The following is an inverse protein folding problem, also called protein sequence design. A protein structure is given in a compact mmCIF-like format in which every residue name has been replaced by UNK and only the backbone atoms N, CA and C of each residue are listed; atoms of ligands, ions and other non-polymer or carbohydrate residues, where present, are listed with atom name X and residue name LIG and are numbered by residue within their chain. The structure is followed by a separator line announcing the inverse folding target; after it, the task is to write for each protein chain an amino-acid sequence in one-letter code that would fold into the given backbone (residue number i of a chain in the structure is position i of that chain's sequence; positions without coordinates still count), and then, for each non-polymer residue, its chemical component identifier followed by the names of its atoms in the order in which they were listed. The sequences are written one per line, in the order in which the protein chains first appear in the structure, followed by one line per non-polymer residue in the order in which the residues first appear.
data_IF_080430663247
#
_entry.id   IF_080430663247
#
_cell.length_a   1.000
_cell.length_b   1.000
_cell.length_c   1.000
_cell.angle_alpha   90.00
_cell.angle_beta   90.00
_cell.angle_gamma   90.00
#
_symmetry.space_group_name_H-M   'P 1'
#
loop_
_entity.id
_entity.type
_entity.pdbx_description
1 polymer ?
#
# COMPACT_ATOMS: atom_id res chain seq x y z
N UNK A 1 23.75 -19.99 23.58
CA UNK A 1 23.76 -18.69 25.08
C UNK A 1 22.92 -18.07 25.52
N UNK A 2 21.95 -18.01 26.17
CA UNK A 2 21.13 -17.08 26.63
C UNK A 2 21.15 -15.49 26.43
N UNK A 3 20.76 -14.41 25.56
CA UNK A 3 20.95 -13.25 24.71
C UNK A 3 21.58 -12.74 26.85
N UNK A 4 22.02 -12.19 26.78
CA UNK A 4 22.52 -11.03 28.40
C UNK A 4 21.30 -10.68 27.88
N UNK A 5 20.83 -9.82 29.38
CA UNK A 5 19.62 -8.86 29.56
C UNK A 5 20.31 -7.75 29.18
N UNK A 6 19.92 -6.85 27.78
CA UNK A 6 20.31 -5.30 27.62
C UNK A 6 20.07 -4.35 28.84
N UNK A 7 21.40 -3.51 28.82
CA UNK A 7 21.62 -2.69 29.83
C UNK A 7 20.65 -1.48 30.11
N UNK A 8 20.32 -1.12 28.41
CA UNK A 8 19.27 -0.01 28.18
C UNK A 8 18.24 -0.39 27.16
N UNK A 9 16.61 -0.51 27.56
CA UNK A 9 15.85 -0.41 26.91
C UNK A 9 14.67 0.65 27.37
N UNK A 10 14.18 1.21 26.44
CA UNK A 10 13.12 2.17 27.17
C UNK A 10 11.98 1.74 27.47
N UNK A 11 10.77 1.91 28.10
CA UNK A 11 9.38 1.35 28.44
C UNK A 11 8.74 1.52 27.31
N UNK A 12 8.32 1.08 26.54
CA UNK A 12 7.19 0.39 25.67
C UNK A 12 6.10 1.72 26.04
N UNK A 13 5.09 2.66 24.98
CA UNK A 13 4.60 3.30 25.20
C UNK A 13 2.99 2.58 24.92
N UNK A 14 1.79 2.97 25.66
CA UNK A 14 0.64 2.66 25.56
C UNK A 14 -0.13 2.17 24.19
N UNK A 15 0.55 3.39 23.35
CA UNK A 15 -0.35 3.37 21.71
C UNK A 15 0.84 2.81 20.59
N UNK A 16 1.66 2.69 21.23
CA UNK A 16 3.40 2.35 20.21
C UNK A 16 2.87 1.53 19.28
N UNK A 17 3.56 1.33 17.93
CA UNK A 17 3.47 0.49 17.33
C UNK A 17 4.97 -1.16 17.91
N UNK A 18 4.98 -2.23 17.92
CA UNK A 18 6.16 -3.48 18.24
C UNK A 18 7.10 -3.12 17.71
N UNK A 19 6.95 -2.45 16.15
CA UNK A 19 8.59 -2.45 15.60
C UNK A 19 8.63 -1.14 15.69
N UNK A 20 7.99 -0.24 16.13
CA UNK A 20 9.01 1.43 16.62
C UNK A 20 9.55 0.95 17.96
N UNK A 21 8.91 0.33 18.81
CA UNK A 21 9.37 0.03 20.26
C UNK A 21 10.73 -0.42 19.60
N UNK A 22 10.86 -1.79 19.24
CA UNK A 22 11.76 -2.22 18.67
C UNK A 22 13.19 -1.46 18.60
N UNK A 23 12.58 -0.34 17.31
CA UNK A 23 13.75 0.56 16.37
C UNK A 23 13.85 0.99 17.84
N UNK A 24 13.28 2.07 19.03
CA UNK A 24 14.08 2.57 19.87
C UNK A 24 14.84 1.62 20.87
N UNK A 25 14.21 0.77 21.06
CA UNK A 25 15.70 -0.22 21.95
C UNK A 25 16.81 -0.23 21.09
N UNK A 26 16.98 -0.69 19.74
CA UNK A 26 17.59 -0.95 18.57
C UNK A 26 18.73 0.46 18.44
N UNK A 27 17.98 1.30 18.43
CA UNK A 27 18.62 2.76 18.06
C UNK A 27 19.91 2.86 19.55
N UNK A 28 19.58 2.95 20.57
CA UNK A 28 20.36 2.59 21.58
C UNK A 28 22.08 2.00 21.33
N UNK A 29 21.61 0.64 21.07
CA UNK A 29 22.89 -0.14 19.90
C UNK A 29 23.70 0.29 18.94
N UNK A 30 23.17 1.19 18.57
CA UNK A 30 23.28 1.60 16.92
C UNK A 30 22.90 0.51 15.71
N UNK A 31 21.84 -0.29 16.53
CA UNK A 31 21.15 -1.18 15.51
C UNK A 31 19.98 -1.32 14.86
N UNK A 32 19.56 -1.68 13.68
CA UNK A 32 18.41 -1.36 12.90
C UNK A 32 17.24 -2.28 14.07
N UNK A 33 15.93 -1.82 13.93
CA UNK A 33 15.06 -3.19 14.85
C UNK A 33 15.18 -4.52 14.41
N UNK A 34 15.13 -5.08 12.96
CA UNK A 34 15.37 -6.06 12.81
C UNK A 34 16.58 -6.94 12.86
N UNK A 35 17.83 -6.39 13.04
CA UNK A 35 19.00 -6.86 12.95
C UNK A 35 18.88 -6.77 15.13
N UNK A 36 18.43 -6.12 15.97
CA UNK A 36 18.05 -6.27 17.06
C UNK A 36 17.09 -7.76 17.15
N UNK A 37 16.20 -7.60 16.84
CA UNK A 37 15.11 -8.67 16.41
C UNK A 37 15.70 -9.90 16.00
N UNK A 38 17.16 -10.07 15.62
CA UNK A 38 17.47 -11.31 14.84
C UNK A 38 18.91 -11.78 16.20
N UNK A 39 19.25 -10.24 16.57
CA UNK A 39 20.30 -10.95 17.82
C UNK A 39 19.30 -12.16 19.00
N UNK A 40 18.05 -11.50 19.12
CA UNK A 40 17.17 -12.32 19.96
C UNK A 40 16.60 -13.38 19.89
N UNK A 41 16.83 -13.81 18.30
CA UNK A 41 16.50 -14.79 18.33
C UNK A 41 17.89 -16.14 17.71
N UNK A 42 18.70 -15.47 18.38
CA UNK A 42 20.09 -16.20 17.54
C UNK A 42 20.14 -16.60 15.48
N UNK A 43 19.70 -15.52 15.12
CA UNK A 43 19.46 -15.33 13.92
C UNK A 43 20.61 -14.51 13.06
N UNK A 44 21.45 -15.39 12.40
CA UNK A 44 22.56 -14.29 11.55
C UNK A 44 21.85 -13.36 10.89
N UNK A 45 20.66 -13.35 10.64
CA UNK A 45 19.97 -12.72 10.00
C UNK A 45 19.26 -11.38 10.26
N UNK A 46 18.47 -10.55 9.53
CA UNK A 46 18.06 -9.45 10.26
C UNK A 46 16.50 -10.17 10.12
N UNK A 47 15.34 -10.14 11.01
CA UNK A 47 14.25 -10.50 11.50
C UNK A 47 12.92 -9.45 11.25
N UNK A 48 12.33 -9.91 10.43
CA UNK A 48 11.24 -9.17 10.40
C UNK A 48 10.06 -8.87 11.38
N UNK A 49 9.90 -7.59 11.79
CA UNK A 49 9.26 -7.61 13.08
C UNK A 49 7.83 -7.29 12.31
N UNK A 50 6.47 -8.46 12.74
CA UNK A 50 5.06 -8.34 12.70
C UNK A 50 4.08 -7.82 13.53
N UNK A 51 3.61 -6.53 13.19
CA UNK A 51 3.14 -5.58 14.10
C UNK A 51 1.40 -6.31 14.54
N UNK A 52 1.30 -6.79 13.51
CA UNK A 52 0.41 -7.45 13.21
C UNK A 52 -0.02 -8.66 14.44
N UNK A 53 0.36 -9.82 14.04
CA UNK A 53 0.35 -10.90 15.22
C UNK A 53 1.76 -11.41 14.91
N UNK A 54 2.79 -10.94 16.50
CA UNK A 54 4.02 -11.75 15.83
C UNK A 54 4.29 -12.74 16.36
N UNK A 55 4.98 -13.81 15.56
CA UNK A 55 5.27 -15.56 15.90
C UNK A 55 4.98 -15.76 17.52
N UNK A 56 4.37 -16.75 17.69
CA UNK A 56 4.10 -17.23 19.16
C UNK A 56 5.62 -17.30 19.76
N UNK A 57 5.72 -16.80 21.22
CA UNK A 57 6.88 -16.75 22.09
C UNK A 57 8.01 -15.54 21.62
N UNK A 58 7.99 -15.04 20.31
CA UNK A 58 8.67 -14.06 19.62
C UNK A 58 8.66 -12.43 20.94
N UNK A 59 7.70 -12.21 21.22
CA UNK A 59 7.28 -10.91 22.17
C UNK A 59 8.03 -11.16 23.53
N UNK A 60 7.57 -12.51 24.25
CA UNK A 60 8.15 -13.11 25.72
C UNK A 60 9.61 -13.46 25.50
N UNK A 61 10.45 -13.56 24.40
CA UNK A 61 11.95 -14.16 24.46
C UNK A 61 12.07 -11.88 24.17
N UNK A 62 12.08 -11.04 23.63
CA UNK A 62 12.12 -9.71 23.68
C UNK A 62 12.03 -9.16 24.99
N UNK A 63 10.72 -9.58 25.83
CA UNK A 63 10.41 -9.09 26.99
C UNK A 63 11.42 -9.51 28.14
N UNK A 64 12.03 -10.44 27.97
CA UNK A 64 13.08 -11.26 28.74
C UNK A 64 14.39 -10.56 28.57
N UNK A 65 14.81 -10.63 27.83
CA UNK A 65 16.27 -9.82 27.03
C UNK A 65 16.36 -8.66 27.50
N UNK A 66 14.79 -7.46 26.76
CA UNK A 66 15.13 -6.44 27.60
C UNK A 66 14.37 -5.52 28.91
N UNK A 67 14.30 -6.63 29.36
CA UNK A 67 13.74 -6.39 30.78
C UNK A 67 12.42 -5.59 31.04
N UNK A 68 11.16 -6.00 30.47
CA UNK A 68 10.63 -5.49 30.27
C UNK A 68 9.39 -6.40 30.29
N UNK A 69 7.96 -6.10 31.21
CA UNK A 69 6.96 -6.63 31.42
C UNK A 69 6.35 -7.45 30.11
N UNK A 70 6.12 -8.85 29.78
CA UNK A 70 5.76 -9.66 29.07
C UNK A 70 4.47 -9.29 28.22
N UNK A 71 3.29 -9.01 29.22
CA UNK A 71 2.29 -8.99 28.81
C UNK A 71 2.26 -6.99 28.11
N UNK A 72 2.75 -6.22 28.79
CA UNK A 72 3.28 -5.32 28.21
C UNK A 72 3.10 -5.26 26.96
N UNK A 73 4.38 -6.42 26.40
CA UNK A 73 4.85 -5.60 25.58
C UNK A 73 4.12 -6.45 23.97
N UNK A 74 3.24 -7.73 24.45
CA UNK A 74 1.83 -8.33 23.54
C UNK A 74 1.01 -7.50 24.05
N UNK A 75 0.65 -6.87 24.32
CA UNK A 75 -0.17 -5.51 24.38
C UNK A 75 -0.10 -4.31 23.53
N UNK A 76 1.27 -4.29 22.85
CA UNK A 76 1.86 -3.84 21.42
C UNK A 76 1.18 -3.81 20.17
N UNK A 77 0.97 -5.44 20.09
CA UNK A 77 0.80 -6.29 18.92
C UNK A 77 -0.91 -5.87 18.64
N UNK A 78 -1.17 -5.86 17.03
CA UNK A 78 -2.52 -4.94 17.02
C UNK A 78 -3.38 -5.71 16.93
N UNK A 79 -3.02 -7.09 17.06
CA UNK A 79 -4.39 -8.30 17.13
C UNK A 79 -4.75 -8.68 18.37
N UNK A 80 -4.11 -7.92 19.43
CA UNK A 80 -4.13 -7.82 20.73
C UNK A 80 -4.64 -7.04 21.44
N UNK A 81 -4.63 -6.24 20.16
CA UNK A 81 -5.35 -4.27 20.45
C UNK A 81 -6.73 -4.37 20.08
N UNK A 82 -6.53 -4.58 18.70
CA UNK A 82 -7.63 -4.69 18.09
C UNK A 82 -8.41 -5.91 17.54
N UNK A 83 -8.81 -6.89 18.39
CA UNK A 83 -9.11 -8.34 18.16
C UNK A 83 -10.10 -8.59 16.93
N UNK A 84 -10.94 -7.84 16.50
CA UNK A 84 -12.14 -7.69 16.15
C UNK A 84 -11.97 -7.12 14.51
N UNK A 85 -10.87 -6.28 14.35
CA UNK A 85 -10.19 -5.54 13.60
C UNK A 85 -9.84 -7.01 12.12
N UNK A 86 -10.30 -6.65 11.02
CA UNK A 86 -9.59 -7.27 9.86
C UNK A 86 -8.15 -6.73 9.77
N UNK A 87 -7.31 -8.16 9.16
CA UNK A 87 -5.94 -7.63 8.83
C UNK A 87 -6.20 -6.36 7.01
N UNK A 88 -7.21 -6.52 6.83
CA UNK A 88 -7.53 -5.26 5.36
C UNK A 88 -7.35 -4.21 5.76
N UNK A 89 -7.72 -3.71 6.99
CA UNK A 89 -8.06 -2.38 7.60
C UNK A 89 -6.70 -2.11 8.58
N UNK A 90 -5.24 -2.72 8.03
CA UNK A 90 -4.35 -1.96 8.25
C UNK A 90 -3.64 -1.49 6.50
N UNK A 91 -2.62 -0.87 6.83
CA UNK A 91 -2.45 -0.08 5.70
C UNK A 91 -1.45 -1.48 5.52
N UNK A 92 -1.39 -1.98 4.05
CA UNK A 92 -0.78 -3.16 3.39
C UNK A 92 0.57 -2.18 2.68
N UNK A 93 1.19 -3.06 1.98
CA UNK A 93 2.36 -2.69 1.12
C UNK A 93 2.02 -2.89 -0.51
N UNK A 94 0.87 -2.22 -0.79
CA UNK A 94 0.23 -3.32 -1.86
C UNK A 94 0.06 -4.57 -2.56
N UNK A 95 0.31 -4.55 -4.28
CA UNK A 95 -0.45 -5.93 -4.24
C UNK A 95 0.08 -7.08 -4.12
N UNK A 96 -0.37 -8.17 -3.96
CA UNK A 96 -0.25 -9.42 -3.87
C UNK A 96 0.77 -10.69 -4.26
N UNK A 97 0.92 -9.47 -5.73
CA UNK A 97 2.61 -9.97 -6.57
C UNK A 97 3.87 -10.00 -6.20
N UNK A 98 3.52 -8.72 -5.04
CA UNK A 98 4.86 -8.92 -4.02
C UNK A 98 4.35 -9.38 -2.50
N UNK A 99 4.60 -10.27 -2.16
CA UNK A 99 4.20 -10.93 -1.10
C UNK A 99 5.52 -9.83 0.24
N UNK A 100 4.66 -8.69 0.37
CA UNK A 100 5.18 -8.26 1.74
C UNK A 100 4.19 -8.49 2.87
N UNK A 101 4.29 -9.08 3.87
CA UNK A 101 3.17 -9.44 5.09
C UNK A 101 4.19 -8.34 6.07
N UNK A 102 4.86 -7.35 5.31
CA UNK A 102 5.19 -5.82 6.36
C UNK A 102 4.03 -5.47 5.89
N UNK A 103 3.61 -4.48 7.18
CA UNK A 103 3.07 -3.35 7.32
C UNK A 103 3.50 -1.99 6.46
N UNK A 104 2.84 -1.56 5.87
CA UNK A 104 2.83 -0.63 4.33
C UNK A 104 4.33 0.86 5.00
N UNK A 105 4.34 1.61 4.61
CA UNK A 105 5.37 2.75 5.31
C UNK A 105 4.02 3.13 6.18
N UNK A 106 4.54 3.33 7.51
CA UNK A 106 3.44 3.63 8.25
C UNK A 106 3.31 5.43 7.95
N UNK A 107 2.22 5.82 7.89
CA UNK A 107 2.36 7.35 7.53
C UNK A 107 2.01 8.19 8.90
N UNK A 108 2.69 9.11 9.15
CA UNK A 108 3.10 9.66 10.36
C UNK A 108 2.51 11.35 10.48
N UNK A 109 1.96 11.38 11.78
CA UNK A 109 2.11 13.26 12.33
C UNK A 109 3.36 13.64 12.39
N UNK A 110 4.17 14.52 11.78
CA UNK A 110 5.04 15.30 12.13
C UNK A 110 4.81 16.20 13.64
N UNK A 111 3.61 17.06 13.85
CA UNK A 111 3.62 17.41 15.11
C UNK A 111 3.55 16.65 16.40
N UNK A 112 2.90 15.23 16.24
CA UNK A 112 3.28 14.45 17.21
C UNK A 112 4.80 14.47 17.66
N UNK A 113 5.48 14.00 16.49
CA UNK A 113 6.80 13.91 16.52
C UNK A 113 7.85 15.25 17.52
N UNK A 114 7.26 16.17 17.03
CA UNK A 114 7.23 17.77 17.62
C UNK A 114 6.93 17.76 19.28
N UNK A 115 6.00 17.64 19.70
CA UNK A 115 5.56 17.05 20.89
C UNK A 115 5.89 15.98 21.51
N UNK A 116 6.70 15.12 20.96
CA UNK A 116 7.02 14.06 21.40
C UNK A 116 8.97 15.10 22.19
N UNK A 117 9.23 15.72 20.91
CA UNK A 117 10.30 16.60 21.40
C UNK A 117 10.52 17.22 22.74
N UNK A 118 9.25 18.60 22.86
CA UNK A 118 9.39 19.37 23.56
C UNK A 118 8.63 18.48 24.84
N UNK A 119 8.08 17.58 24.97
CA UNK A 119 7.85 16.78 25.94
C UNK A 119 9.00 15.99 26.68
N UNK A 120 10.51 16.04 26.17
CA UNK A 120 11.57 15.83 26.30
C UNK A 120 11.67 13.96 26.18
N UNK A 121 10.62 13.49 25.60
CA UNK A 121 10.57 11.87 25.49
C UNK A 121 10.98 11.34 24.04
N UNK A 122 11.04 10.38 23.52
CA UNK A 122 12.19 9.35 22.87
C UNK A 122 10.41 9.58 21.96
N UNK A 123 10.18 10.08 20.18
CA UNK A 123 9.55 10.12 19.46
C UNK A 123 9.20 7.83 18.93
N UNK A 124 7.98 7.87 18.78
CA UNK A 124 7.52 6.74 18.29
C UNK A 124 6.44 6.60 17.42
N UNK A 125 6.02 5.37 16.45
CA UNK A 125 5.31 5.45 15.93
C UNK A 125 3.48 4.67 16.20
N UNK A 126 2.75 5.77 15.82
CA UNK A 126 1.85 5.22 16.88
C UNK A 126 0.76 4.44 16.27
N UNK A 127 0.06 3.31 17.13
CA UNK A 127 -0.39 1.73 15.95
C UNK A 127 -1.67 2.51 15.49
N UNK A 128 -2.17 3.55 15.92
CA UNK A 128 -3.30 4.19 14.96
C UNK A 128 -3.13 4.66 14.28
N UNK A 129 -1.81 5.34 13.50
CA UNK A 129 -1.06 5.26 12.37
C UNK A 129 -1.23 4.35 11.14
N UNK A 130 -1.40 3.10 11.37
CA UNK A 130 -1.80 2.09 10.58
C UNK A 130 -2.89 1.82 10.16
N UNK A 131 -3.76 2.26 10.73
CA UNK A 131 -5.45 2.10 10.45
C UNK A 131 -5.41 2.32 8.65
N UNK A 132 -6.62 1.76 8.14
CA UNK A 132 -6.31 1.83 6.57
C UNK A 132 -7.25 3.23 6.39
N UNK A 133 -8.58 3.78 7.18
CA UNK A 133 -9.12 4.87 7.30
C UNK A 133 -8.38 5.76 7.84
N UNK A 134 -7.55 6.02 8.73
CA UNK A 134 -6.48 6.90 9.27
C UNK A 134 -5.64 7.29 7.80
N UNK A 135 -6.02 8.64 7.69
CA UNK A 135 -5.66 9.78 7.18
C UNK A 135 -4.87 11.08 7.26
N UNK A 136 -5.70 11.57 8.53
CA UNK A 136 -5.70 12.44 9.49
C UNK A 136 -5.41 12.33 10.98
N UNK A 137 -4.26 12.86 11.42
CA UNK A 137 -3.99 12.83 12.63
C UNK A 137 -4.88 13.40 13.61
N UNK A 138 -5.74 12.44 14.72
CA UNK A 138 -7.07 13.05 15.19
C UNK A 138 -6.11 13.79 16.57
N UNK A 139 -5.39 14.55 17.00
CA UNK A 139 -4.68 15.40 17.82
C UNK A 139 -4.59 16.11 17.03
N UNK A 140 -3.87 16.40 16.07
CA UNK A 140 -3.36 17.82 15.37
C UNK A 140 -4.28 18.38 14.73
N UNK A 141 -5.24 17.20 13.77
CA UNK A 141 -5.83 17.47 12.56
C UNK A 141 -5.23 17.87 11.26
N UNK A 142 -4.17 17.35 11.38
CA UNK A 142 -2.79 17.41 10.18
C UNK A 142 -3.50 15.93 9.64
N UNK A 143 -3.61 16.47 7.68
CA UNK A 143 -3.20 15.05 6.96
C UNK A 143 -1.69 13.83 7.54
N UNK A 144 -1.64 13.06 7.94
CA UNK A 144 -0.53 12.55 7.97
C UNK A 144 0.34 12.57 6.51
N UNK A 145 1.67 12.28 6.94
CA UNK A 145 2.33 12.10 6.12
C UNK A 145 3.24 10.51 5.29
N UNK A 146 2.64 10.27 4.35
CA UNK A 146 3.40 8.88 3.47
C UNK A 146 4.41 8.89 3.06
N UNK A 147 5.23 10.41 2.42
CA UNK A 147 6.15 10.97 1.58
C UNK A 147 6.66 11.56 2.56
N UNK A 148 8.56 11.25 2.75
CA UNK A 148 9.50 12.54 3.09
C UNK A 148 9.35 14.02 2.16
N UNK A 149 9.39 15.02 2.92
CA UNK A 149 9.31 16.39 2.64
C UNK A 149 10.43 16.45 1.91
N UNK A 150 11.80 16.10 2.00
CA UNK A 150 13.11 16.28 1.32
C UNK A 150 13.27 15.35 0.09
N UNK A 151 12.92 13.97 0.23
CA UNK A 151 13.69 13.36 -0.85
C UNK A 151 12.90 12.37 -1.40
N UNK A 152 11.15 13.14 -1.09
CA UNK A 152 9.92 12.47 -1.83
C UNK A 152 9.45 11.23 -1.93
N UNK A 153 10.29 10.40 -1.39
CA UNK A 153 10.07 8.82 -1.34
C UNK A 153 9.20 8.82 -0.27
N UNK A 154 8.55 6.97 -0.31
CA UNK A 154 7.96 6.64 0.66
C UNK A 154 8.47 6.69 2.07
N UNK A 155 7.76 7.14 2.99
CA UNK A 155 8.39 7.03 4.45
C UNK A 155 9.05 5.46 4.96
N UNK A 156 10.13 5.30 5.26
CA UNK A 156 10.28 4.53 6.30
C UNK A 156 11.27 5.66 7.39
N UNK A 157 10.84 5.26 8.38
CA UNK A 157 11.40 5.99 9.69
C UNK A 157 12.18 5.09 10.39
N UNK A 158 13.23 5.38 10.50
CA UNK A 158 14.34 5.05 11.41
C UNK A 158 14.41 5.64 12.67
N UNK A 159 15.08 5.20 13.84
CA UNK A 159 15.10 6.09 14.73
C UNK A 159 16.88 6.23 15.05
N UNK A 160 17.00 7.59 15.31
CA UNK A 160 18.66 7.71 15.93
C UNK A 160 18.73 8.66 17.00
N UNK A 161 19.39 7.67 17.73
CA UNK A 161 20.05 8.33 19.36
C UNK A 161 20.74 10.17 19.11
N UNK A 162 19.70 11.06 19.19
CA UNK A 162 20.22 12.29 19.79
C UNK A 162 19.75 13.46 21.07
N UNK A 163 20.32 13.77 21.67
CA UNK A 163 19.93 14.65 23.16
C UNK A 163 19.65 13.64 24.25
N UNK A 164 20.01 12.38 24.51
CA UNK A 164 19.52 11.49 25.11
C UNK A 164 18.27 10.76 24.26
N UNK A 165 17.65 11.08 23.37
CA UNK A 165 16.39 10.83 23.13
C UNK A 165 16.24 9.80 21.65
N UNK A 166 15.50 8.83 21.90
CA UNK A 166 14.87 8.00 20.15
C UNK A 166 14.46 9.56 19.15
N UNK A 167 15.20 10.04 17.98
CA UNK A 167 14.83 10.86 17.10
C UNK A 167 14.24 10.32 15.49
N UNK A 168 13.19 10.89 15.14
CA UNK A 168 12.76 9.91 13.72
C UNK A 168 13.26 10.83 12.81
N UNK A 169 14.04 9.84 11.58
CA UNK A 169 14.77 10.33 10.50
C UNK A 169 14.30 9.75 9.47
N UNK A 170 14.44 10.14 8.36
CA UNK A 170 14.15 9.46 7.00
C UNK A 170 15.15 8.32 6.81
N UNK A 171 14.79 7.07 6.14
CA UNK A 171 15.60 6.05 6.32
C UNK A 171 16.28 6.24 5.05
N UNK A 172 15.84 6.75 4.25
CA UNK A 172 16.53 6.72 2.71
C UNK A 172 17.42 8.44 3.03
N UNK A 173 17.04 9.35 3.27
CA UNK A 173 17.94 10.86 3.10
C UNK A 173 18.53 11.18 4.71
N UNK A 174 18.21 9.99 6.06
CA UNK A 174 18.90 10.71 7.26
C UNK A 174 18.22 11.97 8.01
N UNK A 175 17.01 12.90 7.06
CA UNK A 175 16.84 14.01 7.69
C UNK A 175 15.56 13.88 8.31
N UNK A 176 15.64 14.53 9.05
CA UNK A 176 15.08 14.61 10.71
C UNK A 176 13.41 14.55 10.36
N UNK A 177 12.27 14.03 11.23
CA UNK A 177 11.11 14.36 10.70
C UNK A 177 10.77 15.17 11.98
N UNK A 178 10.50 16.18 11.33
CA UNK A 178 9.97 16.99 12.28
C UNK A 178 8.87 18.18 11.65
N UNK A 179 8.03 18.67 12.38
CA UNK A 179 7.49 19.95 11.86
C UNK A 179 8.14 20.91 12.02
N UNK A 180 8.47 21.79 10.73
CA UNK A 180 9.39 22.94 10.51
C UNK A 180 8.02 23.85 10.19
N UNK A 181 6.97 24.48 10.62
CA UNK A 181 6.01 24.87 10.42
C UNK A 181 5.88 25.64 8.43
N UNK A 182 5.57 24.30 8.11
CA UNK A 182 6.03 24.47 6.82
C UNK A 182 5.46 25.91 5.90
N UNK A 183 6.77 26.57 5.62
CA UNK A 183 6.59 27.53 4.93
C UNK A 183 5.85 27.58 2.96
N UNK A 184 5.16 26.14 3.08
CA UNK A 184 5.08 25.59 1.65
C UNK A 184 4.04 24.83 1.35
N UNK A 185 2.82 24.59 2.46
CA UNK A 185 2.00 23.35 2.54
C UNK A 185 0.37 24.43 2.14
N UNK A 186 0.35 24.37 0.88
CA UNK A 186 -1.20 24.87 0.53
C UNK A 186 -2.11 24.30 1.73
N UNK A 187 -2.67 25.53 2.49
CA UNK A 187 -3.82 25.53 3.15
C UNK A 187 -4.84 24.59 2.58
N UNK A 188 -5.05 23.43 3.40
CA UNK A 188 -5.98 22.16 2.90
C UNK A 188 -7.76 23.39 3.96
N UNK A 189 -8.44 23.27 3.05
CA UNK A 189 -9.99 23.52 3.62
C UNK A 189 -10.17 23.24 4.78
N UNK A 190 -9.81 23.50 5.87
CA UNK A 190 -10.71 23.44 7.00
C UNK A 190 -11.51 22.61 6.93
N UNK A 191 -12.70 22.57 6.64
CA UNK A 191 -14.44 21.75 6.38
C UNK A 191 -14.24 20.74 5.54
N UNK A 192 -13.22 20.96 4.82
CA UNK A 192 -13.18 19.12 4.06
C UNK A 192 -12.16 18.14 4.89
N UNK A 193 -11.26 18.88 6.01
CA UNK A 193 -10.33 17.96 6.82
C UNK A 193 -11.36 17.75 8.08
N UNK A 194 -12.44 18.24 8.70
CA UNK A 194 -13.20 18.37 9.66
C UNK A 194 -14.31 16.99 9.46
N UNK A 195 -14.83 17.53 7.66
CA UNK A 195 -15.47 16.43 7.28
C UNK A 195 -14.90 14.91 7.04
N UNK A 196 -13.50 14.71 6.44
CA UNK A 196 -13.28 13.53 6.62
C UNK A 196 -12.56 12.70 7.71
N UNK A 197 -12.36 13.88 8.92
CA UNK A 197 -11.93 13.22 10.43
C UNK A 197 -12.87 12.75 10.91
N UNK A 198 -14.50 13.64 11.00
CA UNK A 198 -15.61 13.35 11.24
C UNK A 198 -15.91 11.68 10.73
N UNK A 199 -15.89 11.74 9.44
CA UNK A 199 -15.68 10.24 8.69
C UNK A 199 -14.89 8.91 8.88
N UNK A 200 -13.53 9.15 9.46
CA UNK A 200 -13.00 8.73 9.70
C UNK A 200 -13.06 8.08 11.18
N UNK A 201 -13.08 8.95 11.65
CA UNK A 201 -14.06 8.25 13.56
C UNK A 201 -15.06 7.75 13.20
N UNK A 202 -15.92 7.81 12.29
CA UNK A 202 -16.83 7.10 12.54
C UNK A 202 -16.90 5.23 12.03
N UNK A 203 -16.22 5.45 10.96
CA UNK A 203 -15.41 4.04 10.41
C UNK A 203 -14.54 3.24 11.38
N UNK A 204 -13.60 4.16 12.12
CA UNK A 204 -12.62 3.83 13.17
C UNK A 204 -13.18 2.85 14.18
N UNK A 205 -15.11 3.15 14.72
CA UNK A 205 -15.82 3.30 15.47
C UNK A 205 -16.42 1.72 15.13
N UNK A 206 -17.05 2.05 14.12
CA UNK A 206 -18.01 0.52 13.29
C UNK A 206 -16.59 -0.59 13.45
N UNK A 207 -15.49 -0.43 12.64
CA UNK A 207 -14.77 -1.32 12.28
C UNK A 207 -14.44 -2.06 13.66
N UNK A 208 -13.87 -1.34 14.76
CA UNK A 208 -13.42 -1.90 15.84
C UNK A 208 -14.95 -2.83 16.61
N UNK A 209 -15.92 -2.52 15.95
CA UNK A 209 -17.54 -2.40 16.22
C UNK A 209 -18.22 -4.12 15.92
N UNK A 210 -18.89 -3.79 15.68
CA UNK A 210 -20.16 -4.95 14.84
C UNK A 210 -19.58 -5.39 13.60
N UNK A 211 -19.82 -6.47 12.94
CA UNK A 211 -19.68 -6.71 11.32
C UNK A 211 -20.65 -6.85 10.32
N UNK A 212 -21.73 -6.19 10.94
CA UNK A 212 -22.71 -5.57 10.11
C UNK A 212 -22.87 -4.24 9.41
N UNK A 213 -22.31 -3.51 10.33
CA UNK A 213 -21.95 -1.67 9.72
C UNK A 213 -20.51 -2.16 9.21
N UNK A 214 -19.42 -2.77 9.68
CA UNK A 214 -18.15 -2.84 8.60
C UNK A 214 -18.56 -3.44 7.95
N UNK A 215 -18.93 -4.89 7.34
CA UNK A 215 -19.53 -4.74 5.91
C UNK A 215 -20.29 -3.52 4.81
N UNK A 216 -21.26 -3.33 5.32
CA UNK A 216 -21.87 -2.02 4.46
C UNK A 216 -20.69 -1.20 3.75
N UNK A 217 -19.61 -0.54 4.96
CA UNK A 217 -18.26 0.22 4.59
C UNK A 217 -17.68 0.05 3.67
N UNK A 218 -17.06 -2.05 4.00
CA UNK A 218 -16.55 -2.12 2.96
C UNK A 218 -17.67 -2.60 1.93
N UNK A 219 -18.97 -2.47 1.50
CA UNK A 219 -19.37 -2.51 0.25
C UNK A 219 -19.51 -1.36 -0.19
N UNK A 220 -19.88 -0.18 0.22
CA UNK A 220 -19.19 0.94 -0.28
C UNK A 220 -18.20 1.33 -0.92
N UNK A 221 -17.41 1.02 -0.22
CA UNK A 221 -15.59 1.45 -0.67
C UNK A 221 -15.02 0.45 -1.40
N UNK A 222 -15.62 -0.69 -2.08
CA UNK A 222 -15.60 -1.35 -2.98
C UNK A 222 -16.05 -1.46 -4.37
N UNK A 223 -17.32 -0.73 -3.62
CA UNK A 223 -18.29 0.03 -5.22
C UNK A 223 -17.40 1.41 -5.95
N UNK A 224 -17.01 2.19 -4.68
CA UNK A 224 -16.04 3.24 -4.98
C UNK A 224 -15.04 3.27 -6.11
N UNK A 225 -14.40 1.94 -5.51
CA UNK A 225 -12.76 1.19 -6.13
C UNK A 225 -13.18 0.60 -7.11
N UNK A 226 -14.22 -0.03 -7.95
CA UNK A 226 -14.73 -1.14 -8.74
C UNK A 226 -14.49 -0.15 -10.40
N UNK A 227 -14.02 -1.25 -10.86
CA UNK A 227 -14.26 -0.45 -12.23
C UNK A 227 -15.22 0.06 -12.86
N UNK A 228 -14.70 0.74 -13.73
CA UNK A 228 -15.72 1.83 -14.57
C UNK A 228 -15.83 0.95 -15.99
N UNK A 229 -17.21 0.72 -15.95
CA UNK A 229 -17.47 0.38 -17.89
C UNK A 229 -16.83 -1.36 -18.16
N UNK A 230 -15.40 -1.20 -17.92
CA UNK A 230 -14.92 -2.83 -18.35
C UNK A 230 -14.18 -2.93 -17.62
N UNK A 231 -13.75 -4.59 -16.84
CA UNK A 231 -13.09 -4.73 -15.73
C UNK A 231 -11.38 -5.14 -16.23
N UNK A 232 -10.96 -4.02 -17.61
CA UNK A 232 -10.02 -3.81 -17.74
C UNK A 232 -9.29 -2.24 -17.53
N UNK A 233 -10.68 -1.40 -17.52
CA UNK A 233 -10.17 -0.46 -17.20
C UNK A 233 -9.58 0.03 -15.81
N UNK A 234 -8.32 0.82 -15.95
CA UNK A 234 -8.00 1.62 -14.54
C UNK A 234 -8.12 2.63 -14.38
N UNK A 235 -9.22 2.90 -14.34
CA UNK A 235 -10.52 3.66 -14.01
C UNK A 235 -11.61 3.50 -12.94
N UNK A 236 -11.43 3.36 -11.78
CA UNK A 236 -12.56 3.55 -10.44
C UNK A 236 -13.75 4.14 -10.63
N UNK A 237 -15.22 3.87 -10.46
CA UNK A 237 -16.12 4.38 -10.53
C UNK A 237 -16.31 5.97 -9.57
N UNK A 238 -15.30 6.01 -8.53
CA UNK A 238 -15.01 7.12 -7.88
C UNK A 238 -14.55 8.20 -8.97
N UNK A 239 -13.97 7.78 -10.04
CA UNK A 239 -13.92 8.48 -10.90
C UNK A 239 -14.94 9.25 -11.77
N UNK A 240 -16.10 9.33 -11.40
CA UNK A 240 -17.43 10.17 -11.82
C UNK A 240 -17.71 10.84 -10.30
N UNK A 241 -17.02 10.95 -9.57
CA UNK A 241 -17.38 11.71 -8.52
C UNK A 241 -16.94 13.39 -8.73
N UNK A 242 -15.46 12.93 -9.44
CA UNK A 242 -14.59 13.87 -9.51
C UNK A 242 -14.98 14.65 -10.58
N UNK A 243 -15.71 14.08 -11.90
CA UNK A 243 -16.85 14.76 -13.03
C UNK A 243 -15.25 15.34 -14.04
N UNK A 244 -14.47 14.47 -14.12
CA UNK A 244 -13.58 14.86 -15.10
C UNK A 244 -13.39 14.13 -16.09
N UNK A 245 -13.55 14.82 -17.54
CA UNK A 245 -14.01 13.63 -18.58
C UNK A 245 -12.50 13.41 -18.89
N UNK A 246 -11.99 12.13 -19.38
CA UNK A 246 -11.01 11.53 -19.44
C UNK A 246 -10.00 10.99 -18.60
N UNK A 247 -10.34 11.32 -17.51
CA UNK A 247 -9.61 11.03 -15.89
C UNK A 247 -8.93 9.37 -16.10
N UNK A 248 -7.72 9.29 -15.81
CA UNK A 248 -7.52 7.97 -15.62
C UNK A 248 -6.52 7.85 -14.21
N UNK A 249 -6.46 6.79 -13.76
CA UNK A 249 -6.20 6.68 -12.34
C UNK A 249 -5.50 6.50 -12.52
N UNK A 250 -3.82 7.22 -11.14
CA UNK A 250 -2.68 7.29 -11.58
C UNK A 250 -1.75 5.97 -11.10
N UNK A 251 -0.41 6.02 -11.63
CA UNK A 251 -0.27 4.69 -11.76
C UNK A 251 -0.34 4.14 -9.72
N UNK A 252 0.64 4.94 -9.22
CA UNK A 252 -0.06 4.51 -7.58
C UNK A 252 -1.01 4.24 -6.98
N UNK A 253 -2.14 4.16 -7.38
CA UNK A 253 -3.21 3.80 -7.11
C UNK A 253 -4.34 2.54 -7.76
N UNK A 254 -3.49 2.05 -9.45
CA UNK A 254 -4.12 1.50 -10.27
C UNK A 254 -4.62 -0.05 -9.70
N UNK A 255 -3.87 -0.01 -8.41
CA UNK A 255 -3.76 -1.66 -8.15
C UNK A 255 -4.65 -1.83 -6.87
N UNK A 256 -5.63 -0.56 -6.91
CA UNK A 256 -6.74 -0.45 -5.72
C UNK A 256 -8.08 -0.89 -6.53
N UNK A 257 -7.57 -0.65 -7.50
CA UNK A 257 -9.13 -0.72 -8.94
C UNK A 257 -9.48 -2.27 -8.37
N UNK A 258 -10.71 -2.44 -7.90
CA UNK A 258 -11.34 -3.65 -7.60
C UNK A 258 -10.62 -4.41 -6.67
N UNK A 259 -10.15 -3.52 -6.15
CA UNK A 259 -9.56 -4.44 -4.60
C UNK A 259 -10.71 -4.72 -3.69
N UNK A 260 -10.71 -5.89 -3.04
CA UNK A 260 -11.25 -6.26 -1.82
C UNK A 260 -11.47 -5.09 -0.49
N UNK A 261 -10.14 -4.55 -0.55
CA UNK A 261 -10.01 -4.24 0.72
C UNK A 261 -8.79 -2.74 0.18
N UNK A 262 -9.49 -1.24 -0.45
CA UNK A 262 -8.38 -0.58 -0.99
C UNK A 262 -8.03 0.33 -0.09
N UNK A 263 -8.74 0.80 0.96
CA UNK A 263 -8.12 1.73 1.69
C UNK A 263 -6.88 1.48 2.22
N UNK A 264 -6.67 0.35 2.78
CA UNK A 264 -5.16 -0.21 3.35
C UNK A 264 -4.11 0.02 2.20
N UNK A 265 -4.36 0.06 1.05
CA UNK A 265 -3.51 -0.29 0.00
C UNK A 265 -2.80 1.31 -0.47
N UNK A 266 -4.14 2.74 -0.39
CA UNK A 266 -3.83 3.79 -0.91
C UNK A 266 -2.83 4.51 0.23
N UNK A 267 -1.98 5.74 -0.71
CA UNK A 267 -1.49 6.47 -0.42
C UNK A 267 -2.68 7.66 0.42
N UNK A 268 -2.02 8.21 1.52
CA UNK A 268 -2.91 8.82 2.55
C UNK A 268 -3.90 9.96 1.54
N UNK A 269 -3.16 10.70 0.48
CA UNK A 269 -3.80 11.72 0.18
C UNK A 269 -5.52 10.93 -1.19
N UNK A 270 -5.07 9.95 -1.12
CA UNK A 270 -6.11 8.97 -2.15
C UNK A 270 -6.99 8.14 -0.70
N UNK A 271 -6.84 8.08 0.39
CA UNK A 271 -7.82 7.53 1.38
C UNK A 271 -8.70 9.02 2.09
N UNK A 272 -7.69 9.67 1.99
CA UNK A 272 -8.36 11.35 1.91
C UNK A 272 -9.60 11.10 1.07
N UNK A 273 -8.99 11.28 -0.03
CA UNK A 273 -9.85 11.82 -1.15
C UNK A 273 -11.47 10.39 -1.11
N UNK A 274 -11.06 9.69 -0.73
CA UNK A 274 -11.88 8.27 -0.47
C UNK A 274 -13.25 9.11 0.19
N UNK A 275 -12.53 8.95 1.47
CA UNK A 275 -13.61 9.49 2.50
C UNK A 275 -14.45 10.71 2.20
N UNK A 276 -13.95 11.66 1.88
CA UNK A 276 -14.73 12.43 1.64
C UNK A 276 -16.14 12.29 0.20
N UNK A 277 -15.30 11.18 -0.82
CA UNK A 277 -16.43 11.07 -1.78
C UNK A 277 -17.35 10.12 -0.84
N UNK A 278 -16.86 8.92 -0.32
CA UNK A 278 -17.83 8.07 0.24
C UNK A 278 -18.91 8.67 1.23
N UNK A 279 -18.39 10.02 2.25
CA UNK A 279 -19.60 10.37 2.85
C UNK A 279 -20.59 11.85 2.04
N UNK A 280 -19.48 12.39 0.94
CA UNK A 280 -20.84 12.87 -0.23
C UNK A 280 -22.00 12.18 -0.72
N UNK A 281 -21.67 10.50 -1.25
CA UNK A 281 -21.81 9.92 -2.23
C UNK A 281 -23.07 9.14 -0.98
N UNK A 282 -22.79 8.50 -0.19
CA UNK A 282 -23.75 7.36 0.66
C UNK A 282 -23.94 8.23 2.23
N UNK A 283 -23.35 9.20 2.26
CA UNK A 283 -23.73 9.89 3.49
C UNK A 283 -23.10 9.38 4.68
N UNK A 284 -23.62 9.34 6.22
CA UNK A 284 -23.21 9.03 7.14
C UNK A 284 -23.26 7.67 7.06
N UNK A 285 -23.97 7.16 6.64
CA UNK A 285 -24.30 5.53 7.38
C UNK A 285 -24.27 4.85 5.78
N UNK A 286 -23.75 4.34 5.25
CA UNK A 286 -23.46 3.77 4.24
C UNK A 286 -24.31 2.63 4.06
N UNK A 287 -25.73 2.90 3.17
CA UNK A 287 -26.30 1.76 2.95
C UNK A 287 -26.04 1.56 0.93
N UNK A 288 -25.66 0.00 0.43
CA UNK A 288 -25.65 0.44 -0.66
C UNK A 288 -27.07 -0.88 -0.99
N UNK A 289 -27.68 -1.68 -0.48
CA UNK A 289 -28.56 -2.68 -0.93
C UNK A 289 -29.80 -2.04 -0.57
N UNK A 290 -30.37 -0.58 -0.13
CA UNK A 290 -30.85 -0.34 0.64
C UNK A 290 -31.21 0.85 -0.10
N UNK A 291 -32.51 2.02 0.09
CA UNK A 291 -33.08 2.91 -0.49
C UNK A 291 -31.61 4.05 0.04
N UNK A 292 -30.69 3.96 -0.91
CA UNK A 292 -28.92 4.86 -1.26
C UNK A 292 -29.54 6.26 -2.09
N UNK A 293 -29.08 7.23 -1.92
CA UNK A 293 -29.10 8.44 -2.43
C UNK A 293 -28.98 8.29 -3.78
N UNK A 294 -29.24 9.38 -4.53
CA UNK A 294 -29.62 9.60 -6.11
C UNK A 294 -27.68 9.15 -6.46
N UNK A 295 -27.15 10.17 -6.34
CA UNK A 295 -25.91 9.97 -6.85
C UNK A 295 -25.26 8.48 -6.40
N UNK A 296 -25.61 7.62 -4.93
CA UNK A 296 -24.99 6.69 -4.87
C UNK A 296 -25.20 5.56 -5.98
N UNK A 297 -27.05 5.71 -6.44
CA UNK A 297 -27.62 4.78 -6.92
C UNK A 297 -27.03 4.73 -8.56
N UNK A 298 -26.71 5.69 -8.82
CA UNK A 298 -25.45 6.04 -9.91
C UNK A 298 -24.95 5.55 -10.08
N UNK A 299 -23.86 5.82 -9.62
CA UNK A 299 -22.46 5.11 -9.18
C UNK A 299 -22.46 3.51 -8.89
N UNK A 300 -23.67 2.82 -8.06
CA UNK A 300 -23.46 1.40 -7.87
C UNK A 300 -23.79 0.95 -9.38
N UNK A 301 -24.72 1.65 -10.05
CA UNK A 301 -25.06 1.32 -11.73
C UNK A 301 -24.26 0.76 -12.14
N UNK A 302 -22.84 1.71 -12.48
CA UNK A 302 -21.92 2.29 -13.31
C UNK A 302 -20.37 1.20 -12.84
N UNK A 303 -20.57 1.38 -11.85
CA UNK A 303 -19.61 0.13 -10.97
C UNK A 303 -19.76 -1.46 -11.53
N UNK A 304 -18.64 -1.99 -12.05
CA UNK A 304 -18.79 -3.04 -12.94
C UNK A 304 -18.75 -4.20 -11.52
N UNK A 305 -19.81 -4.96 -11.70
CA UNK A 305 -20.26 -5.96 -10.36
C UNK A 305 -18.97 -7.33 -10.26
N UNK A 306 -19.04 -7.04 -9.04
CA UNK A 306 -18.25 -7.91 -8.39
C UNK A 306 -18.33 -9.08 -8.89
N UNK A 307 -17.72 -9.81 -9.88
CA UNK A 307 -17.61 -11.28 -10.19
C UNK A 307 -16.82 -11.84 -8.85
N UNK A 308 -17.52 -12.30 -8.02
CA UNK A 308 -17.37 -13.56 -7.07
C UNK A 308 -16.26 -14.11 -7.73
N UNK A 309 -14.88 -14.17 -7.67
CA UNK A 309 -14.12 -15.00 -8.16
C UNK A 309 -14.38 -16.27 -7.89
N UNK A 310 -15.55 -16.90 -7.77
CA UNK A 310 -16.03 -19.06 -7.53
C UNK A 310 -14.15 -18.74 -7.60
N UNK A 311 -13.83 -19.57 -6.61
CA UNK A 311 -12.80 -19.85 -6.10
C UNK A 311 -11.95 -21.06 -7.28
N UNK A 312 -11.51 -20.27 -8.59
CA UNK A 312 -11.34 -21.65 -9.39
C UNK A 312 -10.28 -21.91 -8.61
N UNK A 313 -10.38 -23.32 -8.10
CA UNK A 313 -9.45 -24.13 -7.74
C UNK A 313 -8.09 -23.79 -8.93
N UNK A 314 -7.05 -23.28 -8.47
CA UNK A 314 -6.00 -22.86 -9.08
C UNK A 314 -5.14 -23.91 -9.06
N UNK A 315 -5.82 -25.31 -9.94
CA UNK A 315 -5.05 -26.37 -10.42
C UNK A 315 -5.00 -25.14 -12.03
N UNK A 316 -3.95 -23.96 -12.01
CA UNK A 316 -3.21 -23.56 -13.07
C UNK A 316 -2.04 -24.39 -13.00
N UNK A 317 -1.67 -24.92 -14.41
CA UNK A 317 -0.35 -26.17 -14.36
C UNK A 317 0.22 -24.50 -14.22
N UNK A 318 1.61 -25.26 -13.62
CA UNK A 318 2.67 -24.26 -13.45
C UNK A 318 3.17 -24.27 -14.85
N UNK A 319 2.87 -22.80 -15.64
CA UNK A 319 3.65 -22.52 -16.44
C UNK A 319 4.74 -21.37 -15.68
N UNK A 320 5.67 -22.40 -15.33
CA UNK A 320 6.83 -21.74 -15.54
C UNK A 320 6.98 -20.57 -16.46
N UNK A 321 6.71 -19.07 -16.17
CA UNK A 321 7.45 -18.18 -16.91
C UNK A 321 8.44 -17.98 -16.74
N UNK A 322 9.53 -19.31 -17.84
CA UNK A 322 10.63 -19.09 -17.48
C UNK A 322 11.63 -17.42 -18.03
N UNK A 323 11.89 -16.80 -17.04
CA UNK A 323 12.16 -15.96 -16.72
C UNK A 323 13.63 -15.91 -17.85
N UNK A 324 13.41 -15.37 -18.89
CA UNK A 324 14.36 -14.34 -20.30
C UNK A 324 15.72 -14.23 -19.88
N UNK A 325 17.03 -14.94 -20.54
CA UNK A 325 17.90 -15.02 -19.43
C UNK A 325 18.85 -13.25 -19.90
N UNK A 326 19.52 -12.79 -18.97
CA UNK A 326 20.07 -11.65 -19.28
C UNK A 326 20.94 -11.80 -20.46
N UNK A 327 21.55 -13.04 -21.44
CA UNK A 327 21.77 -12.69 -22.34
C UNK A 327 20.94 -12.38 -23.53
N UNK A 328 19.54 -12.66 -23.55
CA UNK A 328 18.70 -12.72 -24.31
C UNK A 328 17.98 -11.05 -24.23
N UNK A 329 18.27 -10.75 -22.56
CA UNK A 329 18.12 -8.94 -22.56
C UNK A 329 18.75 -7.87 -23.38
N UNK A 330 19.95 -8.69 -23.35
CA UNK A 330 21.27 -7.77 -24.14
C UNK A 330 20.79 -7.81 -25.71
N UNK A 331 20.55 -8.82 -26.32
CA UNK A 331 20.50 -9.03 -27.84
C UNK A 331 19.39 -8.66 -28.03
N UNK A 332 18.46 -8.47 -27.10
CA UNK A 332 17.20 -7.92 -27.60
C UNK A 332 17.16 -5.77 -27.40
N UNK A 333 18.06 -5.63 -26.48
CA UNK A 333 18.40 -4.47 -26.70
C UNK A 333 19.39 -3.59 -27.65
N UNK A 334 20.39 -4.97 -27.91
CA UNK A 334 21.36 -4.21 -29.02
C UNK A 334 20.68 -4.47 -30.13
N UNK A 335 19.32 -4.74 -30.94
CA UNK A 335 18.06 -4.97 -31.71
C UNK A 335 17.68 -3.74 -31.89
N UNK A 336 16.85 -3.40 -30.38
CA UNK A 336 16.66 -2.00 -30.56
C UNK A 336 17.44 -1.30 -30.91
N UNK A 337 18.46 -0.64 -30.46
CA UNK A 337 19.23 0.06 -30.52
C UNK A 337 20.37 0.65 -31.94
N UNK A 338 19.69 -0.81 -32.71
CA UNK A 338 20.37 -1.20 -33.81
C UNK A 338 18.96 -0.38 -34.70
N UNK A 339 18.01 -0.15 -34.43
CA UNK A 339 17.32 -0.22 -35.38
C UNK A 339 16.72 1.04 -36.19
N UNK A 340 16.35 1.04 -37.38
CA UNK A 340 16.88 2.42 -38.28
C UNK A 340 15.55 3.51 -37.43
N UNK A 341 14.60 2.95 -37.08
CA UNK A 341 13.56 3.89 -36.33
C UNK A 341 14.15 4.39 -35.05
N UNK A 342 15.23 3.63 -34.17
CA UNK A 342 15.82 4.18 -33.15
C UNK A 342 16.63 5.60 -33.68
N UNK A 343 17.46 5.65 -34.44
CA UNK A 343 18.46 6.39 -34.93
C UNK A 343 18.06 7.59 -35.27
N UNK A 344 16.53 6.67 -36.38
CA UNK A 344 15.85 8.22 -37.37
C UNK A 344 14.53 9.23 -35.85
N UNK A 345 14.63 8.40 -34.72
CA UNK A 345 13.75 9.32 -33.64
C UNK A 345 14.89 10.31 -33.09
N UNK A 346 16.04 10.01 -33.03
CA UNK A 346 16.96 11.00 -32.50
C UNK A 346 17.24 12.29 -33.36
N UNK A 347 16.73 12.28 -34.30
CA UNK A 347 16.12 14.02 -35.22
C UNK A 347 15.08 14.56 -34.95
N UNK A 348 13.77 13.75 -33.88
CA UNK A 348 12.58 14.02 -33.33
C UNK A 348 12.46 15.13 -32.06
N UNK A 349 11.61 16.03 -32.06
CA UNK A 349 11.29 16.72 -30.72
C UNK A 349 10.75 15.56 -29.26
N UNK A 350 11.34 15.88 -28.10
CA UNK A 350 11.36 14.53 -27.10
C UNK A 350 10.28 13.87 -27.05
N UNK A 351 9.10 14.81 -26.86
CA UNK A 351 7.76 13.71 -27.07
C UNK A 351 7.38 12.60 -28.50
N UNK A 352 7.64 13.08 -29.50
CA UNK A 352 7.57 12.13 -30.39
C UNK A 352 8.97 10.96 -30.49
N UNK A 353 9.80 11.49 -30.22
CA UNK A 353 10.86 10.23 -29.60
C UNK A 353 10.76 9.59 -28.71
N UNK A 354 10.07 9.76 -27.92
CA UNK A 354 9.90 8.99 -26.63
C UNK A 354 8.90 8.07 -26.93
N UNK A 355 8.07 8.17 -27.83
CA UNK A 355 6.89 7.73 -28.55
C UNK A 355 7.34 6.49 -29.23
N UNK A 356 8.42 6.76 -30.10
CA UNK A 356 8.69 6.13 -31.27
C UNK A 356 9.48 4.71 -30.40
N UNK A 357 10.24 5.22 -29.39
CA UNK A 357 11.46 4.16 -28.23
C UNK A 357 10.50 3.39 -27.93
N UNK A 358 9.29 3.96 -27.23
CA UNK A 358 8.36 3.34 -26.13
C UNK A 358 7.95 1.93 -27.26
N UNK A 359 7.63 2.39 -28.53
CA UNK A 359 6.62 1.33 -29.29
C UNK A 359 7.76 0.06 -30.06
N UNK A 360 9.23 0.43 -30.08
CA UNK A 360 10.06 -0.32 -30.34
C UNK A 360 10.28 -1.71 -29.56
N UNK A 361 10.22 -0.76 -28.24
CA UNK A 361 10.37 -1.46 -26.95
C UNK A 361 9.40 -2.66 -26.58
N UNK A 362 8.23 -1.97 -26.73
CA UNK A 362 6.93 -2.96 -26.51
C UNK A 362 6.90 -3.82 -27.56
N UNK A 363 7.02 -3.88 -29.22
CA UNK A 363 7.25 -4.27 -29.91
C UNK A 363 8.32 -5.78 -29.74
N UNK A 364 9.24 -5.00 -29.15
CA UNK A 364 10.52 -5.99 -29.30
C UNK A 364 9.89 -7.21 -27.60
N UNK A 365 9.67 -6.48 -26.75
CA UNK A 365 9.07 -7.71 -25.76
C UNK A 365 7.92 -8.61 -26.43
N UNK A 366 6.97 -8.21 -26.82
CA UNK A 366 5.87 -8.80 -27.96
C UNK A 366 6.23 -9.73 -28.68
N UNK A 367 7.35 -9.75 -29.43
CA UNK A 367 7.68 -10.73 -30.61
C UNK A 367 7.80 -11.82 -30.31
N UNK A 368 8.28 -12.24 -28.87
CA UNK A 368 9.23 -13.69 -28.85
C UNK A 368 8.12 -14.82 -27.89
N UNK A 369 6.59 -14.81 -27.94
CA UNK A 369 5.82 -15.34 -27.20
C UNK A 369 6.04 -16.92 -28.46
N UNK A 370 6.20 -17.37 -29.15
CA UNK A 370 6.39 -18.60 -30.15
C UNK A 370 7.49 -18.89 -30.48
N UNK A 371 7.52 -19.87 -29.66
CA UNK A 371 8.80 -20.96 -30.23
C UNK A 371 8.64 -21.57 -31.65
N UNK A 372 9.86 -21.67 -32.40
CA UNK A 372 9.69 -21.91 -34.02
C UNK A 372 9.38 -23.97 -33.53
N UNK A 373 8.42 -24.22 -33.93
CA UNK A 373 8.69 -25.89 -34.15
C UNK A 373 7.49 -26.52 -34.45
N UNK A 374 6.94 -26.50 -35.37
CA UNK A 374 5.97 -27.26 -36.03
C UNK A 374 6.20 -26.87 -37.35
N UNK A 375 6.56 -27.79 -38.50
CA UNK A 375 6.56 -28.35 -39.74
C UNK A 375 5.27 -28.94 -39.75
N UNK A 376 4.29 -27.62 -41.06
CA UNK A 376 3.55 -28.92 -40.90
C UNK A 376 3.53 -28.77 -42.62
N UNK A 377 3.67 -30.17 -43.52
CA UNK A 377 3.80 -30.42 -45.21
C UNK A 377 2.21 -29.64 -45.20
N UNK A 378 2.78 -29.29 -46.29
CA UNK A 378 1.10 -29.42 -47.27
C UNK A 378 0.39 -30.69 -47.77
N UNK A 379 -0.86 -31.27 -47.39
CA UNK A 379 -1.06 -32.36 -48.39
C UNK A 379 -2.40 -31.65 -49.27
N UNK A 380 -2.72 -31.72 -49.85
CA UNK A 380 -3.68 -30.96 -50.57
C UNK A 380 -4.97 -31.24 -51.10
N UNK A 381 -5.91 -30.15 -51.06
CA UNK A 381 -7.55 -29.78 -51.09
C UNK A 381 -7.92 -30.80 -52.03
N UNK A 382 -8.93 -31.37 -50.94
CA UNK A 382 -10.42 -32.33 -52.00
C UNK A 382 -11.18 -31.58 -52.16
N UNK A 383 -11.51 -30.98 -53.28
CA UNK A 383 -12.63 -30.48 -53.99
C UNK A 383 -14.03 -30.38 -53.68
N UNK A 384 -14.95 -29.61 -53.27
CA UNK A 384 -16.25 -29.76 -52.92
C UNK A 384 -17.04 -29.90 -53.87
N UNK A 385 -18.15 -30.47 -53.31
CA UNK A 385 -19.40 -31.04 -53.95
C UNK A 385 -20.47 -30.05 -53.77
N UNK A 386 -21.46 -29.65 -54.24
CA UNK A 386 -22.22 -28.48 -54.29
C UNK A 386 -23.66 -28.57 -53.72
N UNK A 387 -24.66 -28.04 -53.29
CA UNK A 387 -25.96 -28.40 -53.29
C UNK A 387 -25.95 -26.93 -53.61
N UNK A 388 -27.43 -27.01 -54.61
CA UNK A 388 -28.24 -25.66 -55.30
C UNK A 388 -29.32 -25.60 -54.34
N UNK A 389 -29.73 -24.13 -54.17
CA UNK A 389 -30.97 -24.41 -54.03
C UNK A 389 -31.37 -22.77 -55.02
N UNK A 390 -32.36 -22.90 -55.97
CA UNK A 390 -33.28 -22.34 -56.78
C UNK A 390 -33.36 -20.87 -56.50
#
# INVERSE_FOLDING_TARGET
MEPGRLPVAPRPCRDELLSSWMARVACRYGLTAPELAGYFSDLSSPLLIDDGAPATGQTSVWARACGVDSDRLQRLSLSRRYPRRPRSWYVSRGPEWTPSTVTGSTPICLACFTDDHAAGRDAYLRAGWVFAERCICPVHGHLLRDRCVSCHRRLSVAFRLREGCARPVCSHCARLLTDRGGEGAQPQDPVLLATALATQQRITACVNGGKAEREQFEKALATLWAPLDHPAAARPALALWFNEAGWRSPYDVRHAVGADSPLGQLPVRWRFLTLLALNDIFGPDPCVDGTSPPGAAHLVRRAAPRRERLSRSSRRPHVQLQKRSSAEYERLARQILADPRWIAAEKLPRRKRERVRAGLIDAALAGNSAAPGARLSPRPRSGGRAIQIS
#
